data_IF_207949984641
#
_entry.id   IF_207949984641
#
_cell.length_a   1.000
_cell.length_b   1.000
_cell.length_c   1.000
_cell.angle_alpha   90.00
_cell.angle_beta   90.00
_cell.angle_gamma   90.00
#
_symmetry.space_group_name_H-M   'P 1'
#
loop_
_entity.id
_entity.type
_entity.pdbx_description
1 polymer ?
#
# COMPACT_ATOMS: atom_id res chain seq x y z
N UNK A 1 -13.31 1.35 -6.58
CA UNK A 1 -11.99 1.93 -5.93
C UNK A 1 -11.76 2.77 -7.16
N UNK A 2 -10.72 3.66 -6.58
CA UNK A 2 -10.02 5.14 -7.60
C UNK A 2 -8.96 4.75 -8.80
N UNK A 3 -9.79 5.44 -9.78
CA UNK A 3 -9.09 5.10 -11.19
C UNK A 3 -7.86 5.94 -10.86
N UNK A 4 -6.91 6.45 -9.72
CA UNK A 4 -5.74 7.28 -9.75
C UNK A 4 -4.55 6.41 -9.97
N UNK A 5 -4.19 7.25 -10.84
CA UNK A 5 -2.57 6.94 -11.28
C UNK A 5 -1.44 6.78 -10.40
N UNK A 6 -0.71 6.02 -10.46
CA UNK A 6 0.47 6.09 -9.92
C UNK A 6 0.95 7.54 -8.99
N UNK A 7 1.28 8.17 -10.10
CA UNK A 7 1.61 9.75 -9.51
C UNK A 7 0.37 10.51 -8.93
N UNK A 8 -0.65 10.40 -9.12
CA UNK A 8 -1.50 11.03 -8.25
C UNK A 8 -1.51 10.07 -6.83
N UNK A 9 -1.33 9.08 -6.16
CA UNK A 9 -1.47 8.88 -5.49
C UNK A 9 -0.10 9.00 -4.42
N UNK A 10 1.03 8.79 -5.21
CA UNK A 10 2.09 9.51 -4.30
C UNK A 10 1.80 11.23 -4.06
N UNK A 11 1.47 12.15 -5.09
CA UNK A 11 0.81 13.28 -4.30
C UNK A 11 0.11 13.16 -3.60
N UNK A 12 -0.96 12.60 -3.15
CA UNK A 12 -1.75 12.48 -2.49
C UNK A 12 -1.23 11.94 -1.10
N UNK A 13 0.15 11.40 -1.16
CA UNK A 13 0.93 10.61 -0.23
C UNK A 13 1.34 11.86 0.03
N UNK A 14 2.05 12.56 -0.69
CA UNK A 14 2.92 13.60 -0.44
C UNK A 14 2.50 14.82 0.50
N UNK A 15 1.43 14.92 0.74
CA UNK A 15 0.44 16.24 1.63
C UNK A 15 0.60 15.20 3.11
N UNK A 16 1.26 13.99 3.47
CA UNK A 16 0.99 13.70 4.59
C UNK A 16 2.73 13.20 5.15
N UNK A 17 3.33 12.72 3.93
CA UNK A 17 4.50 12.04 4.83
C UNK A 17 5.80 13.09 3.74
N UNK A 18 6.34 13.61 4.40
CA UNK A 18 7.52 14.06 3.63
C UNK A 18 8.44 13.08 3.45
N UNK A 19 9.45 13.14 2.56
CA UNK A 19 10.20 12.21 2.05
C UNK A 19 9.53 10.63 1.83
N UNK A 20 10.84 10.06 1.95
CA UNK A 20 10.28 8.12 1.76
C UNK A 20 9.93 8.02 0.09
N UNK A 21 10.27 8.47 -0.81
CA UNK A 21 10.19 8.65 -2.11
C UNK A 21 9.55 7.34 -2.41
N UNK A 22 10.68 6.04 -2.31
CA UNK A 22 10.82 4.51 -2.60
C UNK A 22 9.83 3.71 -1.89
N UNK A 23 9.43 4.55 -1.11
CA UNK A 23 8.32 3.79 -0.50
C UNK A 23 6.55 4.09 -0.79
N UNK A 24 6.81 5.14 -1.24
CA UNK A 24 4.93 5.90 -1.38
C UNK A 24 4.74 5.25 -2.98
N UNK A 25 6.52 4.88 -3.76
CA UNK A 25 6.00 4.69 -5.22
C UNK A 25 5.86 3.02 -5.11
N UNK A 26 6.57 2.22 -3.66
CA UNK A 26 6.11 1.18 -4.12
C UNK A 26 4.50 0.73 -3.56
N UNK A 27 4.10 1.82 -2.93
CA UNK A 27 2.67 1.35 -2.36
C UNK A 27 1.58 2.16 -3.42
N UNK A 28 1.96 3.06 -3.87
CA UNK A 28 1.18 3.64 -4.87
C UNK A 28 1.12 2.66 -6.67
N UNK A 29 1.89 1.46 -6.67
CA UNK A 29 1.66 0.71 -7.65
C UNK A 29 1.85 -0.33 -7.26
N UNK A 30 1.78 -1.18 -6.14
CA UNK A 30 0.66 -1.97 -5.44
C UNK A 30 -0.54 -1.90 -5.30
N UNK A 31 -1.02 -0.92 -4.98
CA UNK A 31 -2.97 -0.19 -5.36
C UNK A 31 -2.78 -0.53 -6.78
N UNK A 32 -2.17 0.37 -7.87
CA UNK A 32 -2.51 0.39 -8.98
C UNK A 32 -2.58 -0.99 -9.54
N UNK A 33 -1.82 -1.85 -9.41
CA UNK A 33 -1.95 -3.22 -10.03
C UNK A 33 -3.19 -3.86 -9.48
N UNK A 34 -3.51 -3.66 -7.96
CA UNK A 34 -5.06 -4.05 -7.91
C UNK A 34 -6.39 -3.57 -8.63
N UNK A 35 -6.14 -2.44 -8.93
CA UNK A 35 -6.94 -1.84 -10.21
C UNK A 35 -7.07 -2.41 -11.64
N UNK A 36 -5.34 -3.00 -12.12
CA UNK A 36 -5.15 -3.67 -13.06
C UNK A 36 -5.80 -4.85 -13.17
N UNK A 37 -5.56 -5.53 -12.44
CA UNK A 37 -6.27 -6.95 -11.82
C UNK A 37 -7.84 -7.00 -11.85
N UNK A 38 -8.53 -5.71 -11.87
CA UNK A 38 -9.78 -6.45 -11.92
C UNK A 38 -10.30 -5.98 -13.83
N UNK A 39 -9.27 -5.04 -14.40
CA UNK A 39 -9.65 -5.08 -15.75
C UNK A 39 -8.84 -7.01 -16.84
N UNK A 40 -8.41 -7.19 -16.25
CA UNK A 40 -8.05 -8.80 -16.47
C UNK A 40 -9.07 -9.80 -16.57
N UNK A 41 -9.62 -10.82 -17.72
CA UNK A 41 -10.57 -11.34 -17.68
C UNK A 41 -9.86 -12.89 -17.18
N UNK A 42 -10.97 -13.45 -16.32
CA UNK A 42 -11.09 -15.18 -16.18
C UNK A 42 -10.62 -15.41 -17.56
N UNK A 43 -9.39 -16.64 -17.34
CA UNK A 43 -9.06 -17.04 -15.50
C UNK A 43 -8.30 -16.26 -15.11
N UNK A 44 -6.96 -15.61 -15.54
CA UNK A 44 -5.88 -14.87 -15.79
C UNK A 44 -6.31 -14.04 -14.17
N UNK A 45 -7.18 -13.37 -14.08
CA UNK A 45 -7.57 -12.69 -12.84
C UNK A 45 -7.20 -13.10 -11.83
N UNK A 46 -7.23 -14.77 -11.59
CA UNK A 46 -7.44 -15.31 -10.35
C UNK A 46 -5.91 -15.88 -9.78
N UNK A 47 -5.01 -16.04 -10.82
CA UNK A 47 -3.54 -16.26 -10.97
C UNK A 47 -2.61 -14.97 -10.63
N UNK A 48 -3.07 -13.89 -10.78
CA UNK A 48 -2.39 -12.48 -10.06
C UNK A 48 -3.05 -12.37 -8.86
N UNK A 49 -1.70 -12.72 -7.84
CA UNK A 49 -1.92 -12.42 -6.68
C UNK A 49 -1.19 -10.95 -6.17
N UNK A 50 -1.92 -10.58 -5.18
CA UNK A 50 -1.21 -9.17 -4.91
C UNK A 50 0.36 -9.28 -4.60
N UNK A 51 1.14 -7.71 -4.93
CA UNK A 51 2.29 -7.76 -4.42
C UNK A 51 2.31 -7.04 -3.04
N UNK A 52 2.59 -7.86 -2.15
CA UNK A 52 2.90 -7.33 -0.71
C UNK A 52 4.18 -6.63 -0.69
N UNK A 53 4.07 -6.32 0.78
CA UNK A 53 5.35 -4.99 0.69
C UNK A 53 6.16 -5.37 1.84
N UNK A 54 7.54 -5.48 2.32
CA UNK A 54 8.40 -5.29 3.03
C UNK A 54 8.70 -4.31 3.04
N UNK A 55 8.47 -3.12 4.39
CA UNK A 55 9.21 -1.71 4.54
C UNK A 55 10.46 -2.06 5.34
N UNK A 56 12.08 -1.64 4.90
CA UNK A 56 12.78 -1.31 6.05
C UNK A 56 13.18 -0.16 6.51
N UNK A 57 13.19 0.52 7.17
CA UNK A 57 13.82 1.86 8.01
C UNK A 57 13.38 2.16 9.86
N UNK A 58 14.44 2.58 10.47
CA UNK A 58 14.11 2.98 11.75
C UNK A 58 12.63 3.20 11.89
N UNK A 59 13.00 2.99 13.02
CA UNK A 59 11.35 3.82 14.00
C UNK A 59 11.15 5.20 13.71
N UNK A 60 9.82 5.70 13.49
CA UNK A 60 9.68 7.31 13.72
C UNK A 60 9.77 7.24 12.05
N UNK A 61 10.14 6.90 11.15
CA UNK A 61 10.30 7.52 9.72
C UNK A 61 8.92 7.15 9.08
N UNK A 62 7.93 7.32 9.51
CA UNK A 62 6.81 7.32 8.71
C UNK A 62 5.95 6.31 8.23
N UNK A 63 6.58 4.72 8.09
CA UNK A 63 6.53 3.36 7.39
C UNK A 63 4.52 3.13 7.91
N UNK A 64 4.52 3.24 8.82
CA UNK A 64 2.72 2.63 9.79
C UNK A 64 2.19 3.68 9.15
N UNK A 65 2.92 5.34 8.72
CA UNK A 65 1.57 6.15 8.47
C UNK A 65 1.58 6.21 6.85
N UNK A 66 2.69 5.70 6.16
CA UNK A 66 2.56 5.36 4.60
C UNK A 66 1.03 4.28 4.42
N UNK A 67 1.18 3.31 5.35
CA UNK A 67 0.06 2.45 5.20
C UNK A 67 -1.06 2.99 5.37
N UNK A 68 -1.56 3.51 6.63
CA UNK A 68 -2.29 4.07 7.25
C UNK A 68 -3.44 5.19 5.78
N UNK A 69 -2.58 5.98 5.45
CA UNK A 69 -2.67 6.63 4.68
C UNK A 69 -2.92 6.26 2.90
N UNK A 70 -2.54 5.47 2.91
CA UNK A 70 -3.02 4.82 1.63
C UNK A 70 -4.23 4.20 1.68
N UNK A 71 -4.56 3.34 2.72
CA UNK A 71 -5.75 2.71 2.85
C UNK A 71 -6.88 3.76 3.04
N UNK A 72 -6.75 4.83 3.91
CA UNK A 72 -7.62 5.70 4.04
C UNK A 72 -7.79 6.26 2.38
N UNK A 73 -6.88 6.78 1.33
CA UNK A 73 -6.85 7.09 0.01
C UNK A 73 -7.91 5.77 -0.89
N UNK A 74 -7.51 4.78 -0.68
CA UNK A 74 -8.09 3.67 -1.24
C UNK A 74 -9.55 3.11 -0.74
N UNK A 75 -10.22 3.91 0.15
CA UNK A 75 -11.01 3.51 1.13
C UNK A 75 -11.33 2.29 1.22
N UNK A 76 -10.01 1.45 1.93
CA UNK A 76 -9.92 0.70 2.08
C UNK A 76 -9.68 -0.47 3.97
N UNK A 77 -10.78 -1.37 4.58
CA UNK A 77 -10.21 -1.55 5.62
C UNK A 77 -8.44 -1.67 6.28
N UNK A 78 -8.23 -0.70 7.06
CA UNK A 78 -6.71 -1.00 7.73
C UNK A 78 -6.99 -1.69 9.08
N UNK A 79 -6.03 -2.59 9.44
CA UNK A 79 -5.26 -3.27 10.62
C UNK A 79 -4.02 -2.64 11.06
N UNK A 80 -3.31 -2.51 12.03
CA UNK A 80 -2.08 -2.36 12.39
C UNK A 80 -1.85 -3.89 13.55
N UNK A 81 -1.39 -4.43 13.27
CA UNK A 81 -0.75 -5.77 14.66
C UNK A 81 0.57 -5.90 14.77
N UNK A 82 0.56 -6.05 16.04
CA UNK A 82 2.45 -6.27 16.31
C UNK A 82 2.24 -8.04 16.14
N UNK A 83 3.54 -7.87 15.15
CA UNK A 83 3.95 -9.74 15.10
C UNK A 83 4.70 -10.43 16.75
N UNK A 84 5.01 -9.60 17.53
CA UNK A 84 5.49 -10.12 19.14
C UNK A 84 4.25 -10.53 19.92
N UNK A 85 2.49 -9.85 19.14
CA UNK A 85 1.52 -10.35 20.57
C UNK A 85 1.49 -11.97 19.60
N UNK A 86 1.87 -12.20 18.92
CA UNK A 86 1.74 -14.01 18.74
C UNK A 86 2.66 -15.01 19.02
N UNK A 87 3.39 -14.71 20.04
CA UNK A 87 4.63 -15.38 20.25
C UNK A 87 4.68 -15.07 22.03
N UNK A 88 3.97 -15.30 22.40
CA UNK A 88 3.63 -15.07 24.42
C UNK A 88 4.45 -16.50 24.50
N UNK A 89 5.33 -16.74 24.98
CA UNK A 89 5.76 -18.04 25.68
C UNK A 89 5.15 -18.04 27.30
#
# INVERSE_FOLDING_TARGET
MSSMTPQEIVSELDRHIVGQASAKRAVAIALRNRWRRQQVQAPLRHEITPKNILMIGPTGVGKTEIARRLARLADAPFIKVEATKFTEV
#
